data_IF_732190331306
#
_entry.id   IF_732190331306
#
_cell.length_a   1.000
_cell.length_b   1.000
_cell.length_c   1.000
_cell.angle_alpha   90.00
_cell.angle_beta   90.00
_cell.angle_gamma   90.00
#
_symmetry.space_group_name_H-M   'P 1'
#
loop_
_entity.id
_entity.type
_entity.pdbx_description
1 polymer ?
#
# COMPACT_ATOMS: atom_id res chain seq x y z
N UNK A 1 -0.84 8.50 -15.41
CA UNK A 1 -1.91 9.73 -15.08
C UNK A 1 -1.71 9.59 -13.65
N UNK A 2 -1.28 10.73 -12.67
CA UNK A 2 -1.31 10.20 -11.42
C UNK A 2 -2.91 10.79 -10.29
N UNK A 3 -2.93 10.02 -10.27
CA UNK A 3 -4.22 9.74 -9.23
C UNK A 3 -4.28 10.25 -7.79
N UNK A 4 -4.88 11.58 -7.27
CA UNK A 4 -5.09 11.73 -6.12
C UNK A 4 -5.04 10.58 -4.72
N UNK A 5 -4.22 10.76 -3.80
CA UNK A 5 -4.00 9.62 -3.01
C UNK A 5 -5.04 9.52 -1.83
N UNK A 6 -6.51 9.28 -2.64
CA UNK A 6 -7.45 8.95 -1.28
C UNK A 6 -8.05 8.12 -1.27
N UNK A 7 -8.94 7.25 -0.36
CA UNK A 7 -9.66 5.95 -0.02
C UNK A 7 -10.87 5.65 -1.39
N UNK A 8 -11.75 6.81 -1.63
CA UNK A 8 -12.72 6.58 -2.63
C UNK A 8 -11.83 6.34 -3.84
N UNK A 9 -11.00 7.15 -4.51
CA UNK A 9 -10.11 6.90 -6.01
C UNK A 9 -9.57 5.21 -5.78
N UNK A 10 -8.78 5.13 -4.38
CA UNK A 10 -7.94 4.03 -4.20
C UNK A 10 -9.46 2.66 -4.19
N UNK A 11 -10.15 3.07 -3.60
CA UNK A 11 -11.09 1.74 -3.55
C UNK A 11 -11.75 1.23 -4.75
N UNK A 12 -11.74 2.62 -5.41
CA UNK A 12 -11.92 1.65 -7.73
C UNK A 12 -11.23 1.42 -8.57
N UNK A 13 -9.63 1.29 -8.38
CA UNK A 13 -8.94 0.78 -8.73
C UNK A 13 -7.72 -0.47 -7.87
N UNK A 14 -8.44 -0.36 -6.36
CA UNK A 14 -7.62 -1.25 -5.90
C UNK A 14 -9.00 -1.91 -4.88
N UNK A 15 -10.01 -2.64 -5.21
CA UNK A 15 -10.96 -2.98 -4.03
C UNK A 15 -10.68 -3.64 -3.13
N UNK A 16 -11.34 -3.16 -1.82
CA UNK A 16 -11.07 -3.97 -0.62
C UNK A 16 -10.97 -5.28 -0.83
N UNK A 17 -10.73 -6.54 -0.77
CA UNK A 17 -10.71 -7.90 -0.56
C UNK A 17 -10.29 -8.37 0.64
N UNK A 18 -11.24 -9.07 1.47
CA UNK A 18 -10.58 -9.48 2.69
C UNK A 18 -11.47 -11.27 2.10
N UNK A 19 -10.08 -11.77 3.10
CA UNK A 19 -10.64 -13.78 2.91
C UNK A 19 -11.25 -13.98 3.73
N UNK A 20 -12.91 -14.74 3.26
CA UNK A 20 -14.25 -15.04 4.35
C UNK A 20 -13.98 -16.37 4.83
N UNK A 21 -12.80 -17.22 4.63
CA UNK A 21 -12.79 -18.69 5.40
C UNK A 21 -11.61 -19.31 5.74
N UNK A 22 -10.23 -18.00 5.16
CA UNK A 22 -8.92 -18.67 6.05
C UNK A 22 -8.58 -17.28 6.15
N UNK A 23 -7.73 -17.06 7.42
CA UNK A 23 -7.29 -15.67 7.34
C UNK A 23 -6.12 -15.57 7.11
N UNK A 24 -6.07 -14.29 6.23
CA UNK A 24 -4.50 -14.19 5.91
C UNK A 24 -4.07 -12.86 6.12
N UNK A 25 -2.76 -12.25 6.74
CA UNK A 25 -2.59 -11.20 6.57
C UNK A 25 -2.30 -10.21 4.87
N UNK A 26 -2.76 -9.12 5.09
CA UNK A 26 -3.44 -8.61 3.61
C UNK A 26 -1.62 -8.28 2.55
N UNK A 27 -2.14 -8.49 1.19
CA UNK A 27 -0.83 -8.10 0.53
C UNK A 27 -0.50 -6.66 0.41
N UNK A 28 -1.78 -6.01 0.67
CA UNK A 28 -1.28 -4.16 0.91
C UNK A 28 -2.38 -3.65 2.13
N UNK A 29 -2.13 -2.93 2.81
CA UNK A 29 -2.50 -2.19 4.02
C UNK A 29 -2.38 -0.86 4.20
N UNK A 30 -2.95 0.07 3.82
CA UNK A 30 -3.68 1.37 3.57
C UNK A 30 -4.24 2.35 5.09
N UNK A 31 -3.59 2.79 5.73
CA UNK A 31 -4.41 3.53 5.87
C UNK A 31 -4.62 5.06 6.10
N UNK A 32 -5.61 6.02 5.80
CA UNK A 32 -5.85 6.93 5.75
C UNK A 32 -6.10 7.79 6.87
N UNK A 33 -6.84 7.33 7.83
CA UNK A 33 -6.50 8.09 9.23
C UNK A 33 -5.25 9.02 9.98
N UNK A 34 -5.52 10.09 10.58
CA UNK A 34 -4.34 10.62 10.70
C UNK A 34 -3.14 11.19 10.59
N UNK A 35 -2.57 9.90 10.10
CA UNK A 35 -0.95 9.30 9.48
C UNK A 35 -1.14 8.59 8.19
N UNK A 36 -1.44 9.08 7.00
CA UNK A 36 -0.81 8.08 5.80
C UNK A 36 -0.24 7.15 6.09
N UNK A 37 -0.55 6.32 5.80
CA UNK A 37 0.61 5.15 5.66
C UNK A 37 0.29 4.03 4.64
N UNK A 38 0.94 3.82 3.61
CA UNK A 38 1.20 2.66 2.82
C UNK A 38 2.20 1.53 3.25
N UNK A 39 1.77 0.42 3.36
CA UNK A 39 2.19 -0.75 3.94
C UNK A 39 2.07 -1.77 2.85
N UNK A 40 3.18 -2.77 2.09
CA UNK A 40 2.87 -3.64 1.48
C UNK A 40 3.73 -4.72 2.01
N UNK A 41 3.27 -6.22 1.38
CA UNK A 41 4.07 -7.28 1.76
C UNK A 41 5.45 -7.17 1.10
N UNK A 42 6.33 -8.01 2.42
CA UNK A 42 7.71 -7.75 1.19
C UNK A 42 7.66 -8.64 0.02
N UNK A 43 7.16 -9.62 -0.15
CA UNK A 43 7.35 -10.54 -1.31
C UNK A 43 6.48 -9.99 -2.48
N UNK A 44 5.84 -9.20 -2.33
CA UNK A 44 4.94 -8.18 -3.31
C UNK A 44 6.05 -6.94 -3.77
N UNK A 45 6.63 -6.67 -2.75
CA UNK A 45 7.65 -5.23 -3.35
C UNK A 45 8.49 -6.18 -4.05
N UNK A 46 9.66 -7.35 -3.72
CA UNK A 46 10.36 -7.68 -4.76
C UNK A 46 10.04 -8.09 -5.92
N UNK A 47 8.48 -8.12 -6.42
CA UNK A 47 8.19 -8.23 -7.47
C UNK A 47 7.86 -7.13 -7.93
N UNK A 48 7.95 -5.98 -7.57
CA UNK A 48 8.03 -4.61 -8.37
C UNK A 48 9.26 -4.10 -8.92
N UNK A 49 8.93 -3.34 -10.13
CA UNK A 49 10.30 -2.97 -10.87
C UNK A 49 11.08 -1.53 -9.62
N UNK A 50 12.15 -1.89 -9.47
CA UNK A 50 12.91 -1.51 -7.96
C UNK A 50 12.59 0.38 -8.72
N UNK A 51 13.19 0.30 -10.00
CA UNK A 51 13.08 2.06 -10.12
C UNK A 51 11.54 2.94 -9.19
N UNK A 52 10.45 2.20 -9.23
CA UNK A 52 9.35 2.97 -8.77
C UNK A 52 9.65 3.45 -7.03
N UNK A 53 10.76 2.79 -6.24
CA UNK A 53 11.03 2.97 -5.32
C UNK A 53 12.80 3.16 -5.21
N UNK A 54 13.58 3.59 -5.74
CA UNK A 54 14.92 3.68 -6.03
C UNK A 54 15.28 5.54 -5.23
N UNK A 55 16.08 5.09 -4.59
CA UNK A 55 16.52 6.19 -3.64
C UNK A 55 15.79 6.66 -2.83
N UNK A 56 14.33 5.79 -2.29
CA UNK A 56 13.44 5.63 -1.30
C UNK A 56 13.68 4.75 -0.32
N UNK A 57 13.99 4.73 1.09
CA UNK A 57 13.42 3.87 2.28
C UNK A 57 12.29 3.25 2.39
N UNK A 58 12.39 2.17 2.85
CA UNK A 58 11.51 0.99 3.05
C UNK A 58 11.60 0.55 4.21
N UNK A 59 10.68 0.73 5.48
CA UNK A 59 10.93 0.72 6.53
C UNK A 59 10.46 -1.09 7.03
N UNK A 60 11.12 -1.86 7.80
CA UNK A 60 10.49 -3.16 8.63
C UNK A 60 8.67 -2.73 9.29
N UNK A 61 8.14 -3.32 9.17
CA UNK A 61 6.93 -3.21 10.13
C UNK A 61 6.33 -4.34 10.45
N UNK A 62 6.08 -4.76 11.75
CA UNK A 62 5.97 -5.92 12.39
C UNK A 62 4.18 -5.14 12.55
N UNK A 63 3.59 -5.79 11.31
CA UNK A 63 1.65 -5.91 11.69
C UNK A 63 1.25 -7.10 11.89
N UNK A 64 0.63 -7.39 13.26
CA UNK A 64 -0.14 -8.34 13.96
C UNK A 64 -1.70 -8.57 13.12
N UNK A 65 -2.13 -8.88 12.10
CA UNK A 65 -3.43 -8.78 12.45
C UNK A 65 -4.25 -9.98 12.71
N UNK A 66 -3.83 -11.04 12.89
CA UNK A 66 -4.36 -12.15 13.26
C UNK A 66 -4.30 -12.63 14.98
N UNK A 67 -5.25 -12.95 15.15
CA UNK A 67 -5.43 -13.12 16.91
C UNK A 67 -5.17 -14.93 17.68
N UNK A 68 -5.94 -15.40 16.50
CA UNK A 68 -6.23 -17.27 16.62
C UNK A 68 -4.85 -18.39 16.29
N UNK A 69 -4.68 -18.91 17.51
CA UNK A 69 -3.58 -20.07 17.10
C UNK A 69 -3.93 -21.23 15.69
N UNK A 70 -4.97 -21.04 14.87
CA UNK A 70 -5.72 -21.73 14.09
C UNK A 70 -6.09 -20.88 12.60
N UNK A 71 -5.59 -19.56 12.37
CA UNK A 71 -5.34 -18.90 11.53
C UNK A 71 -4.52 -19.10 10.41
N UNK A 72 -4.09 -20.34 10.00
CA UNK A 72 -3.11 -20.98 9.51
C UNK A 72 -2.50 -20.86 8.32
N UNK A 73 -2.27 -19.73 7.50
CA UNK A 73 -1.58 -19.76 5.98
C UNK A 73 -0.27 -18.34 5.87
N UNK A 74 -0.63 -17.33 6.33
CA UNK A 74 0.20 -15.53 6.20
C UNK A 74 0.09 -15.40 7.80
N UNK A 75 0.56 -15.85 8.82
CA UNK A 75 1.19 -15.22 10.00
C UNK A 75 2.29 -15.09 10.23
N UNK A 76 3.34 -13.42 10.43
CA UNK A 76 4.49 -13.18 10.99
C UNK A 76 4.98 -13.06 9.89
N UNK A 77 4.63 -12.32 8.81
CA UNK A 77 4.84 -11.53 7.68
C UNK A 77 6.05 -10.05 7.50
N UNK A 78 7.31 -10.07 6.71
CA UNK A 78 7.61 -9.03 7.08
C UNK A 78 7.25 -8.46 5.60
N UNK A 79 6.71 -7.19 6.87
CA UNK A 79 5.50 -5.76 5.65
C UNK A 79 7.02 -5.14 5.34
N UNK A 80 6.78 -4.47 4.81
CA UNK A 80 7.74 -2.67 4.55
C UNK A 80 6.47 -1.56 4.78
N UNK A 81 6.50 -0.67 5.45
CA UNK A 81 6.16 0.81 5.00
C UNK A 81 7.04 1.73 4.35
N UNK A 82 6.73 2.05 3.53
CA UNK A 82 6.72 3.12 2.41
C UNK A 82 6.75 4.47 2.91
N UNK A 83 8.11 5.03 3.21
CA UNK A 83 7.75 6.20 3.47
C UNK A 83 7.45 7.43 2.66
N UNK A 84 6.02 7.85 3.02
CA UNK A 84 5.28 8.55 1.76
C UNK A 84 6.30 10.15 1.51
N UNK A 85 6.61 10.58 2.53
CA UNK A 85 7.41 11.59 2.64
C UNK A 85 9.05 12.29 1.95
N UNK A 86 9.28 11.41 1.64
CA UNK A 86 10.62 11.43 0.84
C UNK A 86 10.54 11.64 -1.03
N UNK A 87 8.96 11.39 -1.36
CA UNK A 87 8.41 11.26 -3.20
C UNK A 87 8.52 13.37 -3.08
N UNK A 88 8.23 13.65 -4.15
CA UNK A 88 8.84 14.64 -5.06
C UNK A 88 7.64 15.49 -5.47
N UNK A 89 7.80 16.74 -5.20
CA UNK A 89 6.63 17.65 -5.91
C UNK A 89 6.42 17.58 -7.06
N UNK A 90 5.65 18.08 -7.40
CA UNK A 90 5.19 17.85 -9.33
C UNK A 90 4.35 19.52 -9.21
N UNK A 91 4.56 19.93 -10.23
CA UNK A 91 4.10 21.36 -10.58
C UNK A 91 2.30 20.77 -11.96
N UNK A 92 2.96 19.64 -12.24
CA UNK A 92 2.07 19.01 -13.72
C UNK A 92 2.30 17.35 -12.81
N UNK A 93 0.85 17.01 -13.15
CA UNK A 93 0.81 15.61 -12.81
C UNK A 93 0.42 14.93 -14.57
N UNK A 94 -0.25 15.46 -15.66
CA UNK A 94 -0.06 15.41 -16.93
C UNK A 94 1.35 14.66 -17.16
N UNK A 95 2.57 14.85 -16.51
CA UNK A 95 3.66 14.00 -16.62
C UNK A 95 3.76 12.72 -16.89
N UNK A 96 4.70 12.24 -17.76
CA UNK A 96 5.31 10.86 -17.87
C UNK A 96 5.47 10.21 -16.16
N UNK A 97 4.86 9.33 -16.22
CA UNK A 97 4.56 8.92 -14.37
C UNK A 97 6.40 8.02 -14.33
N UNK A 98 7.27 9.00 -13.42
CA UNK A 98 8.48 8.58 -13.02
C UNK A 98 8.36 8.05 -11.52
N UNK A 99 7.72 8.37 -10.32
CA UNK A 99 7.58 8.37 -8.99
C UNK A 99 6.19 7.30 -8.80
N UNK A 100 6.26 6.46 -7.87
CA UNK A 100 5.29 5.78 -7.16
C UNK A 100 4.04 6.67 -6.65
N UNK A 101 4.68 7.67 -5.99
CA UNK A 101 4.06 8.29 -4.88
C UNK A 101 4.28 10.32 -5.70
N UNK A 102 3.70 11.50 -5.91
CA UNK A 102 4.43 12.21 -5.61
C UNK A 102 3.33 13.53 -4.87
N UNK A 103 3.71 14.50 -4.42
CA UNK A 103 3.14 15.34 -4.41
C UNK A 103 2.57 17.01 -4.93
N UNK A 104 1.60 17.48 -4.90
CA UNK A 104 1.61 18.86 -5.76
C UNK A 104 1.81 19.79 -4.90
N UNK A 105 1.53 21.16 -5.32
CA UNK A 105 1.87 22.54 -4.54
C UNK A 105 1.27 22.82 -3.13
N UNK A 106 0.24 22.29 -3.23
CA UNK A 106 -0.69 22.23 -2.22
C UNK A 106 -0.13 21.15 -0.97
N UNK A 107 0.82 20.04 -1.26
CA UNK A 107 1.23 19.20 -0.17
C UNK A 107 0.06 18.25 -0.56
N UNK A 108 -0.59 17.89 -1.33
CA UNK A 108 -1.66 16.96 -1.43
C UNK A 108 -1.08 15.89 -1.97
N UNK A 109 -1.29 14.23 -1.87
CA UNK A 109 -0.18 13.14 -1.88
C UNK A 109 -1.28 12.56 -3.34
N UNK A 110 -0.50 12.17 -4.34
CA UNK A 110 -0.70 11.31 -5.36
C UNK A 110 0.11 9.87 -5.78
N UNK A 111 -0.98 8.74 -6.43
CA UNK A 111 -0.24 7.84 -6.57
C UNK A 111 -0.37 7.79 -8.12
N UNK A 112 0.93 7.12 -8.54
CA UNK A 112 1.48 6.62 -10.22
C UNK A 112 -0.18 5.14 -10.53
N UNK A 113 -0.66 5.95 -11.51
CA UNK A 113 -2.02 4.95 -11.57
C UNK A 113 -0.86 3.34 -12.41
N UNK A 114 0.24 3.72 -12.94
CA UNK A 114 1.32 2.50 -13.03
C UNK A 114 1.64 2.04 -12.10
N UNK A 115 2.23 2.52 -11.21
CA UNK A 115 2.41 1.45 -10.39
C UNK A 115 1.24 0.93 -9.69
N UNK A 116 0.56 1.32 -9.68
CA UNK A 116 -1.16 0.63 -9.38
C UNK A 116 -1.61 -0.64 -10.11
N UNK A 117 -0.79 -0.29 -10.94
CA UNK A 117 -1.11 -1.38 -12.32
C UNK A 117 -0.16 -2.63 -12.07
N UNK A 118 1.28 -2.11 -11.58
CA UNK A 118 2.62 -2.84 -11.27
C UNK A 118 2.32 -3.90 -9.50
N UNK A 119 1.47 -3.44 -9.32
CA UNK A 119 0.74 -3.72 -7.61
C UNK A 119 0.25 -5.19 -8.01
N UNK A 120 -0.96 -4.91 -9.21
CA UNK A 120 -1.33 -5.74 -9.42
C UNK A 120 -1.04 -6.99 -10.46
N UNK A 121 -0.22 -6.36 -11.06
CA UNK A 121 0.68 -7.62 -12.08
C UNK A 121 1.55 -8.49 -11.09
N UNK A 122 2.06 -7.99 -10.03
CA UNK A 122 3.04 -8.47 -8.59
C UNK A 122 1.87 -9.73 -8.20
N UNK A 123 0.65 -9.88 -8.01
CA UNK A 123 -0.44 -10.32 -7.44
C UNK A 123 -0.80 -9.50 -6.63
N UNK A 124 -1.04 -8.56 -6.28
CA UNK A 124 -1.93 -7.66 -4.89
C UNK A 124 -2.90 -8.01 -4.82
N UNK A 125 -3.78 -8.70 -4.11
CA UNK A 125 -5.09 -9.02 -4.16
C UNK A 125 -5.91 -9.11 -3.26
N UNK A 126 -5.57 -9.17 -1.72
CA UNK A 126 -5.15 -8.72 -0.64
C UNK A 126 -5.47 -7.65 0.05
N UNK A 127 -6.43 -6.41 -0.40
CA UNK A 127 -5.84 -5.06 -0.27
C UNK A 127 -6.98 -4.60 1.27
N UNK A 128 -6.08 -4.34 2.18
CA UNK A 128 -7.31 -3.73 3.30
C UNK A 128 -6.93 -2.25 3.52
N UNK A 129 -8.30 -1.55 4.02
CA UNK A 129 -7.99 -0.22 4.17
C UNK A 129 -8.43 0.53 5.56
N UNK A 130 -8.22 1.05 6.37
CA UNK A 130 -8.37 1.96 7.77
C UNK A 130 -8.94 0.25 8.94
N UNK A 131 -8.36 -0.74 8.91
CA UNK A 131 -8.56 -1.76 9.53
C UNK A 131 -7.45 -1.51 11.09
N UNK A 132 -8.19 -1.47 12.16
CA UNK A 132 -8.21 -1.99 13.29
C UNK A 132 -7.05 -3.11 13.18
N UNK A 133 -5.79 -2.67 12.64
CA UNK A 133 -4.53 -3.32 13.53
C UNK A 133 -3.80 -2.39 14.29
N UNK A 134 -3.85 -2.91 15.92
CA UNK A 134 -3.49 -4.47 15.92
C UNK A 134 -4.83 -5.19 16.75
N UNK A 135 -5.82 -4.49 16.43
CA UNK A 135 -7.21 -4.77 17.93
C UNK A 135 -8.48 -5.64 16.53
N UNK A 136 -8.51 -6.86 16.63
CA UNK A 136 -9.22 -7.26 15.93
C UNK A 136 -10.41 -7.00 15.55
N UNK A 137 -10.68 -7.98 14.66
CA UNK A 137 -12.49 -7.93 13.74
C UNK A 137 -13.25 -8.20 15.32
N UNK A 138 -14.11 -6.94 15.47
CA UNK A 138 -15.49 -6.94 16.46
C UNK A 138 -16.02 -7.99 16.73
#
# INVERSE_FOLDING_TARGET
MYMKFIKENLSNVLPEKRPGMVFSNPDLFIIFDNTIRFVIWEEILEKLNESWLEGKDAWDSNFDFGSHPDDYDRQFDDYKTIELLQFPTLTDLEVEEKYAFVFNENNELYISENFVKDLKSAGCVDIWYDTTAPYGRY
#
